data_IF_101510647137
#
_entry.id   IF_101510647137
#
_cell.length_a   1.000
_cell.length_b   1.000
_cell.length_c   1.000
_cell.angle_alpha   90.00
_cell.angle_beta   90.00
_cell.angle_gamma   90.00
#
_symmetry.space_group_name_H-M   'P 1'
#
loop_
_entity.id
_entity.type
_entity.pdbx_description
1 polymer ?
#
# COMPACT_ATOMS: atom_id res chain seq x y z
N UNK A 1 17.71 35.73 -33.96
CA UNK A 1 18.01 34.11 -33.71
C UNK A 1 17.39 33.82 -32.53
N UNK A 2 16.62 33.43 -31.28
CA UNK A 2 15.54 32.89 -30.22
C UNK A 2 16.88 32.60 -28.79
N UNK A 3 16.79 33.21 -28.33
CA UNK A 3 17.38 32.96 -26.74
C UNK A 3 16.17 32.61 -26.37
N UNK A 4 16.29 31.15 -25.09
CA UNK A 4 15.31 30.51 -24.51
C UNK A 4 14.39 30.64 -23.37
N UNK A 5 13.08 30.75 -23.73
CA UNK A 5 12.07 31.01 -22.78
C UNK A 5 12.45 29.49 -21.78
N UNK A 6 12.54 29.86 -20.82
CA UNK A 6 12.99 28.57 -19.72
C UNK A 6 11.21 28.27 -19.44
N UNK A 7 11.14 26.91 -19.64
CA UNK A 7 9.65 26.35 -18.99
C UNK A 7 9.68 26.19 -17.58
N UNK A 8 9.74 27.19 -16.61
CA UNK A 8 9.11 26.97 -15.23
C UNK A 8 7.77 26.34 -15.47
N UNK A 9 7.88 25.42 -14.74
CA UNK A 9 6.66 24.45 -14.15
C UNK A 9 5.79 25.22 -13.49
N UNK A 10 4.66 25.80 -13.96
CA UNK A 10 3.73 26.46 -13.02
C UNK A 10 2.73 25.52 -12.39
N UNK A 11 3.12 25.34 -11.00
CA UNK A 11 2.29 24.30 -10.10
C UNK A 11 1.40 25.03 -10.04
N UNK A 12 0.41 24.37 -10.53
CA UNK A 12 -0.99 24.97 -10.40
C UNK A 12 -1.49 24.72 -8.95
N UNK A 13 -1.34 25.57 -7.64
CA UNK A 13 -1.87 25.92 -6.49
C UNK A 13 -3.33 25.59 -6.52
N UNK A 14 -3.58 24.31 -6.66
CA UNK A 14 -5.28 23.88 -5.60
C UNK A 14 -6.14 23.75 -7.35
N UNK A 15 -6.60 22.17 -7.42
CA UNK A 15 -7.28 22.15 -8.50
C UNK A 15 -9.07 21.95 -8.76
N UNK A 16 -9.14 22.88 -7.63
CA UNK A 16 -10.79 22.94 -7.83
C UNK A 16 -11.67 21.98 -7.64
N UNK A 17 -11.25 20.61 -7.73
CA UNK A 17 -11.65 19.08 -7.26
C UNK A 17 -11.39 19.21 -6.08
N UNK A 18 -12.92 19.14 -4.92
CA UNK A 18 -12.98 18.94 -3.77
C UNK A 18 -12.04 17.47 -3.53
N UNK A 19 -11.08 17.33 -2.70
CA UNK A 19 -9.85 16.59 -2.59
C UNK A 19 -11.14 15.96 -1.14
N UNK A 20 -11.30 15.23 -1.21
CA UNK A 20 -12.08 14.40 -0.38
C UNK A 20 -10.79 14.94 0.91
N UNK A 21 -11.80 14.66 2.13
CA UNK A 21 -10.62 14.83 3.33
C UNK A 21 -10.05 13.95 3.49
N UNK A 22 -8.62 13.73 3.91
CA UNK A 22 -7.72 12.20 3.82
C UNK A 22 -9.08 11.64 5.44
N UNK A 23 -9.26 10.14 4.88
CA UNK A 23 -9.90 9.43 5.65
C UNK A 23 -9.31 9.08 6.71
N UNK A 24 -9.92 9.28 7.97
CA UNK A 24 -9.61 9.29 9.10
C UNK A 24 -8.63 7.56 9.34
N UNK A 25 -7.51 7.96 9.68
CA UNK A 25 -7.11 6.09 9.85
C UNK A 25 -7.43 5.13 10.79
N UNK A 26 -8.84 5.64 11.39
CA UNK A 26 -10.13 4.89 12.17
C UNK A 26 -10.69 4.47 11.70
N UNK A 27 -11.61 5.04 10.68
CA UNK A 27 -12.40 4.80 9.29
C UNK A 27 -11.38 3.40 8.49
N UNK A 28 -10.28 3.73 7.89
CA UNK A 28 -9.35 3.08 6.99
C UNK A 28 -9.42 1.34 8.18
N UNK A 29 -8.72 1.69 9.38
CA UNK A 29 -8.69 0.48 9.91
C UNK A 29 -9.36 -0.44 9.92
N UNK A 30 -10.83 -0.10 10.31
CA UNK A 30 -11.96 -0.59 9.60
C UNK A 30 -12.19 -1.49 8.44
N UNK A 31 -12.57 -0.96 7.53
CA UNK A 31 -12.21 -1.07 6.39
C UNK A 31 -11.27 -2.15 5.74
N UNK A 32 -9.99 -2.07 6.01
CA UNK A 32 -9.06 -2.66 6.11
C UNK A 32 -8.84 -4.07 6.56
N UNK A 33 -9.81 -4.31 7.94
CA UNK A 33 -10.15 -5.39 8.45
C UNK A 33 -11.49 -6.32 7.38
N UNK A 34 -12.29 -5.21 7.40
CA UNK A 34 -13.34 -6.21 7.09
C UNK A 34 -12.85 -6.65 5.14
N UNK A 35 -11.88 -5.56 4.31
CA UNK A 35 -11.31 -5.91 3.10
C UNK A 35 -10.37 -7.57 3.10
N UNK A 36 -9.47 -7.82 4.59
CA UNK A 36 -8.61 -8.34 4.56
C UNK A 36 -9.43 -10.14 4.70
N UNK A 37 -8.07 -11.05 4.50
CA UNK A 37 -8.41 -12.15 5.09
C UNK A 37 -8.50 -12.44 6.80
N UNK A 38 -9.18 -13.14 7.17
CA UNK A 38 -9.20 -13.26 8.56
C UNK A 38 -8.28 -14.33 9.15
N UNK A 39 -7.70 -14.45 10.08
CA UNK A 39 -6.98 -15.45 10.72
C UNK A 39 -5.29 -15.28 10.14
N UNK A 40 -5.16 -13.89 9.54
CA UNK A 40 -3.76 -14.10 8.26
C UNK A 40 -2.81 -14.20 9.74
N UNK A 41 -1.50 -14.66 9.37
CA UNK A 41 -0.57 -14.58 10.52
C UNK A 41 0.16 -13.33 9.96
N UNK A 42 0.33 -12.34 10.77
CA UNK A 42 1.23 -11.00 11.02
C UNK A 42 2.68 -11.33 11.67
N UNK A 43 3.21 -12.04 11.75
CA UNK A 43 4.34 -12.23 12.12
C UNK A 43 5.53 -11.64 11.24
N UNK A 44 5.88 -10.91 11.95
CA UNK A 44 7.05 -10.54 10.93
C UNK A 44 7.90 -10.79 10.03
N UNK A 45 8.08 -12.31 10.05
CA UNK A 45 8.75 -12.92 9.52
C UNK A 45 7.68 -13.35 8.28
N UNK A 46 6.39 -14.12 8.59
CA UNK A 46 5.65 -13.82 7.21
C UNK A 46 5.19 -12.97 6.28
N UNK A 47 5.34 -11.64 7.15
CA UNK A 47 4.85 -10.49 6.46
C UNK A 47 5.62 -10.47 5.40
N UNK A 48 7.53 -11.08 5.62
CA UNK A 48 8.18 -10.74 5.15
C UNK A 48 8.69 -11.66 3.75
N UNK A 49 8.38 -12.80 4.31
CA UNK A 49 7.60 -14.16 2.97
C UNK A 49 6.90 -13.81 2.42
N UNK A 50 5.79 -13.36 2.45
CA UNK A 50 4.26 -13.07 1.84
C UNK A 50 4.60 -11.76 0.62
N UNK A 51 5.50 -10.79 1.22
CA UNK A 51 6.15 -9.75 0.57
C UNK A 51 6.92 -10.02 -0.50
N UNK A 52 7.83 -10.68 -0.20
CA UNK A 52 9.11 -11.18 -1.05
C UNK A 52 8.13 -12.07 -2.17
N UNK A 53 7.56 -13.10 -1.93
CA UNK A 53 6.72 -13.67 -3.20
C UNK A 53 5.99 -13.06 -4.14
N UNK A 54 4.52 -12.21 -3.35
CA UNK A 54 3.94 -11.38 -4.26
C UNK A 54 5.79 -10.56 -5.46
N UNK A 55 6.34 -9.76 -4.63
CA UNK A 55 6.89 -8.79 -5.47
C UNK A 55 7.50 -9.85 -6.49
N UNK A 56 8.27 -11.18 -6.19
CA UNK A 56 9.02 -12.33 -7.05
C UNK A 56 7.79 -12.66 -7.93
N UNK A 57 6.98 -12.35 -8.42
CA UNK A 57 6.00 -12.79 -9.28
C UNK A 57 6.21 -11.97 -10.52
N UNK A 58 5.86 -10.29 -9.88
CA UNK A 58 6.34 -9.46 -10.80
C UNK A 58 7.35 -9.45 -11.18
N UNK A 59 8.08 -9.34 -10.68
CA UNK A 59 10.12 -9.39 -11.11
C UNK A 59 10.32 -10.52 -11.84
N UNK A 60 9.83 -11.26 -11.69
CA UNK A 60 10.33 -13.08 -12.61
C UNK A 60 9.13 -13.25 -13.73
N UNK A 61 8.11 -12.41 -13.82
CA UNK A 61 6.89 -12.75 -14.50
C UNK A 61 5.97 -13.77 -14.34
N UNK A 62 6.32 -14.61 -12.58
CA UNK A 62 5.71 -15.91 -13.01
C UNK A 62 4.07 -15.50 -12.78
N UNK A 63 3.59 -16.51 -13.24
CA UNK A 63 2.05 -16.49 -13.37
C UNK A 63 1.85 -17.40 -12.35
N UNK A 64 1.44 -17.33 -10.97
CA UNK A 64 0.81 -17.92 -10.14
C UNK A 64 -0.51 -18.33 -10.15
N UNK A 65 -0.96 -19.69 -9.47
CA UNK A 65 -2.04 -20.58 -9.63
C UNK A 65 -3.37 -19.47 -9.86
N UNK A 66 -4.63 -20.37 -10.15
CA UNK A 66 -5.73 -18.98 -9.95
C UNK A 66 -6.18 -18.63 -8.54
N UNK A 67 -6.65 -17.31 -8.29
CA UNK A 67 -6.93 -17.37 -7.18
C UNK A 67 -5.95 -16.93 -6.22
N UNK A 68 -4.25 -17.48 -6.41
CA UNK A 68 -3.36 -17.34 -5.36
C UNK A 68 -2.65 -15.55 -5.66
N UNK A 69 -2.92 -14.74 -6.74
CA UNK A 69 -2.94 -13.46 -6.43
C UNK A 69 -4.03 -12.59 -5.80
N UNK A 70 -5.11 -12.67 -5.79
CA UNK A 70 -6.57 -12.63 -5.07
C UNK A 70 -6.12 -12.28 -3.52
N UNK A 71 -5.89 -13.87 -3.34
CA UNK A 71 -5.56 -14.12 -1.75
C UNK A 71 -4.84 -13.76 -0.93
N UNK A 72 -3.76 -13.72 -1.93
CA UNK A 72 -2.33 -12.92 -1.21
C UNK A 72 -2.61 -11.14 -0.87
N UNK A 73 -3.28 -11.07 -1.73
CA UNK A 73 -3.63 -9.59 -1.90
C UNK A 73 -4.52 -8.81 -0.52
N UNK A 74 -5.60 -9.91 -0.49
CA UNK A 74 -6.23 -9.83 1.09
C UNK A 74 -5.79 -10.31 2.25
N UNK A 75 -4.70 -10.85 2.02
CA UNK A 75 -3.64 -11.67 3.14
C UNK A 75 -2.87 -10.27 3.18
N UNK A 76 -2.08 -9.49 2.12
CA UNK A 76 -1.75 -8.44 2.40
C UNK A 76 -2.10 -7.02 3.15
N UNK A 77 -3.62 -6.89 2.43
CA UNK A 77 -4.48 -6.37 3.13
C UNK A 77 -4.80 -6.39 4.95
N UNK A 78 -4.92 -7.46 5.56
CA UNK A 78 -4.77 -7.96 6.89
C UNK A 78 -3.39 -7.09 7.16
N UNK A 79 -2.11 -7.71 6.58
CA UNK A 79 -0.99 -7.25 7.18
C UNK A 79 -1.12 -5.97 7.37
N UNK A 80 -1.48 -5.21 6.42
CA UNK A 80 -1.61 -3.93 6.56
C UNK A 80 -2.50 -3.18 7.72
N UNK A 81 -3.65 -4.04 7.84
CA UNK A 81 -4.52 -3.32 8.89
C UNK A 81 -4.12 -3.58 10.06
N UNK A 82 -3.21 -4.58 10.24
CA UNK A 82 -2.45 -5.03 11.62
C UNK A 82 -0.99 -3.86 12.27
N UNK A 83 -0.54 -3.48 10.87
CA UNK A 83 0.68 -2.89 11.04
C UNK A 83 0.48 -1.31 11.39
N UNK A 84 -0.94 -0.80 10.87
CA UNK A 84 -1.06 0.69 10.46
C UNK A 84 -1.07 1.61 11.79
N UNK A 85 -1.65 0.16 13.80
CA UNK A 85 -1.90 1.07 14.56
C UNK A 85 -0.74 1.50 14.76
N UNK A 86 0.50 0.83 15.12
CA UNK A 86 1.72 1.08 15.99
C UNK A 86 2.35 2.53 15.41
N UNK A 87 2.96 2.45 14.31
CA UNK A 87 3.06 3.92 13.32
C UNK A 87 2.38 4.96 14.12
N UNK A 88 0.70 5.13 13.74
CA UNK A 88 -0.20 5.90 14.19
C UNK A 88 -0.01 6.76 15.22
N UNK A 89 0.44 5.37 16.87
CA UNK A 89 0.33 5.78 17.63
C UNK A 89 1.93 6.59 18.29
N UNK A 90 2.80 5.96 17.63
CA UNK A 90 4.40 6.13 17.74
C UNK A 90 5.04 7.78 16.89
N UNK A 91 4.08 7.76 15.53
CA UNK A 91 5.15 8.18 14.84
C UNK A 91 4.17 8.85 14.33
N UNK A 92 3.85 10.69 14.58
CA UNK A 92 3.22 11.47 13.79
C UNK A 92 4.31 12.82 13.01
N UNK A 93 5.04 11.69 12.17
CA UNK A 93 5.95 12.26 11.02
C UNK A 93 5.08 12.43 9.64
N UNK A 94 5.34 13.68 8.89
CA UNK A 94 4.49 13.68 7.46
C UNK A 94 5.00 12.50 6.54
N UNK A 95 6.28 11.47 6.66
CA UNK A 95 6.63 10.20 5.88
C UNK A 95 5.97 8.87 6.49
N UNK A 96 5.70 9.10 7.66
CA UNK A 96 4.95 8.08 8.53
C UNK A 96 3.78 7.82 8.11
N UNK A 97 3.13 8.98 7.93
CA UNK A 97 1.87 8.66 7.56
C UNK A 97 1.70 8.86 6.15
N UNK A 98 1.96 9.44 5.10
CA UNK A 98 2.41 9.25 3.69
C UNK A 98 2.58 7.61 3.76
N UNK A 99 3.64 6.72 4.53
CA UNK A 99 3.52 5.76 4.13
C UNK A 99 1.91 4.96 4.21
N UNK A 100 1.69 5.15 5.47
CA UNK A 100 0.18 4.52 6.06
C UNK A 100 -1.01 4.69 5.35
N UNK A 101 -0.60 5.85 4.75
CA UNK A 101 -1.69 6.25 3.70
C UNK A 101 -1.30 5.29 2.85
N UNK A 102 -0.61 5.26 1.62
CA UNK A 102 0.27 4.47 0.71
C UNK A 102 -0.57 3.62 0.50
N UNK A 103 -0.29 2.10 1.83
CA UNK A 103 -0.08 1.19 2.07
C UNK A 103 -1.95 1.10 1.84
N UNK A 104 -2.58 1.98 2.92
CA UNK A 104 -4.14 1.72 2.75
C UNK A 104 -4.87 2.04 1.50
N UNK A 105 -4.59 2.73 0.89
CA UNK A 105 -4.69 3.40 -0.57
C UNK A 105 -4.85 1.98 -1.69
N UNK A 106 -3.23 0.95 -1.54
CA UNK A 106 -3.08 0.48 -2.65
C UNK A 106 -4.20 -0.56 -2.06
N UNK A 107 -3.98 -1.48 -0.73
CA UNK A 107 -5.18 -1.97 0.02
C UNK A 107 -6.22 -1.76 -0.70
N UNK A 108 -6.89 -0.87 -0.26
CA UNK A 108 -8.28 -0.85 -0.49
C UNK A 108 -8.73 -0.39 -1.78
N UNK A 109 -7.88 -0.20 -3.14
CA UNK A 109 -8.39 0.08 -4.65
C UNK A 109 -8.95 -1.32 -4.73
N UNK A 110 -10.05 -1.19 -5.71
CA UNK A 110 -10.47 -1.93 -6.54
C UNK A 110 -9.54 -3.08 -7.05
N UNK A 111 -9.85 -3.89 -7.12
CA UNK A 111 -9.01 -5.01 -7.83
C UNK A 111 -9.41 -5.06 -9.42
N UNK A 112 -8.05 -4.64 -10.17
CA UNK A 112 -8.51 -4.87 -11.66
C UNK A 112 -9.09 -6.32 -12.18
N UNK A 113 -9.69 -6.18 -13.18
CA UNK A 113 -9.89 -7.58 -14.26
C UNK A 113 -8.90 -8.26 -14.47
N UNK A 114 -7.78 -7.30 -15.11
CA UNK A 114 -6.40 -8.00 -15.74
C UNK A 114 -5.69 -8.95 -15.05
N UNK A 115 -5.16 -9.84 -14.79
CA UNK A 115 -4.38 -10.84 -14.45
C UNK A 115 -2.95 -10.18 -14.36
N UNK A 116 -2.32 -9.59 -15.03
CA UNK A 116 -0.87 -8.58 -15.04
C UNK A 116 -1.05 -7.57 -14.11
N UNK A 117 -1.76 -6.73 -14.22
CA UNK A 117 -2.23 -5.41 -13.65
C UNK A 117 -2.75 -5.92 -12.04
N UNK A 118 -3.61 -7.27 -11.86
CA UNK A 118 -3.47 -7.42 -10.67
C UNK A 118 -2.26 -7.90 -9.91
N UNK A 119 -1.56 -8.58 -10.88
CA UNK A 119 -0.40 -8.90 -10.06
C UNK A 119 0.73 -7.90 -9.60
N UNK A 120 0.24 -6.59 -10.34
CA UNK A 120 1.49 -5.23 -10.51
C UNK A 120 1.03 -4.77 -9.11
N UNK A 121 -0.55 -4.55 -8.82
CA UNK A 121 -1.08 -4.33 -7.90
C UNK A 121 -0.88 -5.17 -6.49
N UNK A 122 -0.67 -6.12 -6.15
CA UNK A 122 -0.17 -6.79 -5.29
C UNK A 122 1.23 -6.95 -5.07
N UNK A 123 2.02 -6.75 -5.66
CA UNK A 123 3.55 -6.46 -5.62
C UNK A 123 3.61 -4.82 -5.26
N UNK A 124 3.49 -4.00 -5.83
CA UNK A 124 3.17 -2.51 -5.17
C UNK A 124 2.49 -2.86 -3.58
N UNK A 125 1.45 -3.01 -3.30
CA UNK A 125 1.06 -3.49 -2.03
C UNK A 125 1.95 -4.23 -1.32
N UNK A 126 2.40 -5.41 -1.20
CA UNK A 126 3.51 -6.12 -0.66
C UNK A 126 4.75 -4.95 -0.72
N UNK A 127 5.52 -4.06 -1.29
CA UNK A 127 6.06 -2.63 -1.25
C UNK A 127 5.25 -1.97 0.09
N UNK A 128 4.79 -1.27 0.10
CA UNK A 128 4.25 -0.40 1.60
C UNK A 128 3.94 -1.62 2.34
N UNK A 129 3.50 -2.71 2.45
CA UNK A 129 3.51 -3.46 3.65
C UNK A 129 4.82 -3.67 3.79
N UNK A 130 6.24 -3.81 3.52
CA UNK A 130 7.19 -3.64 3.74
C UNK A 130 7.79 -2.45 4.93
N UNK A 131 7.81 -1.60 3.81
CA UNK A 131 8.03 0.21 4.19
C UNK A 131 7.05 -0.13 5.84
N UNK A 132 6.05 -0.30 5.68
CA UNK A 132 5.29 -0.59 7.18
C UNK A 132 5.47 -1.08 8.53
N UNK A 133 6.42 -2.47 7.62
CA UNK A 133 6.58 -3.30 8.89
C UNK A 133 7.97 -2.73 9.03
N UNK A 134 8.88 -2.25 8.53
CA UNK A 134 10.20 -1.26 8.72
C UNK A 134 9.78 -0.15 9.89
N UNK A 135 9.22 0.46 9.23
CA UNK A 135 8.61 1.68 10.36
C UNK A 135 7.62 0.91 11.73
N UNK A 136 7.03 -0.23 12.14
CA UNK A 136 6.38 -0.47 12.81
C UNK A 136 7.87 -1.04 13.79
N UNK A 137 8.74 -1.71 13.69
CA UNK A 137 9.79 -2.11 14.11
C UNK A 137 10.97 -0.97 14.78
N UNK A 138 10.88 -0.26 14.27
CA UNK A 138 11.43 0.90 14.87
C UNK A 138 10.33 1.97 15.34
N UNK A 139 9.40 1.42 15.83
CA UNK A 139 8.96 1.95 16.73
C UNK A 139 8.96 1.29 18.50
N UNK A 140 9.50 0.39 18.45
CA UNK A 140 9.50 -1.25 19.22
C UNK A 140 10.37 -0.88 19.97
#
# INVERSE_FOLDING_TARGET
MRSGVGNRAVVVRDPGFAVAAPLALTTVGLRLTLAGSAGSDTSPQRVRETCRRARSWCHHRITPAPGRVPHTHRTLTSMAAHLIPAPHAHHQTPQAEATMRRAAVTALAPQPDDPQEQLRRTACLAAAVLELQDLAGDSA
#
